data_IF_958993429743
#
_entry.id   IF_958993429743
#
_cell.length_a   1.000
_cell.length_b   1.000
_cell.length_c   1.000
_cell.angle_alpha   90.00
_cell.angle_beta   90.00
_cell.angle_gamma   90.00
#
_symmetry.space_group_name_H-M   'P 1'
#
loop_
_entity.id
_entity.type
_entity.pdbx_description
1 polymer ?
#
# COMPACT_ATOMS: atom_id res chain seq x y z
N UNK A 1 6.07 27.90 9.87
CA UNK A 1 4.68 27.15 9.66
C UNK A 1 4.61 25.88 10.54
N UNK A 2 3.91 25.79 11.46
CA UNK A 2 3.99 24.40 12.63
C UNK A 2 3.50 23.38 11.55
N UNK A 3 3.73 22.31 10.96
CA UNK A 3 3.03 20.96 10.39
C UNK A 3 2.11 20.45 11.33
N UNK A 4 0.69 20.74 11.42
CA UNK A 4 -0.08 20.33 11.97
C UNK A 4 -0.30 18.87 11.84
N UNK A 5 0.43 18.21 12.64
CA UNK A 5 0.33 16.98 12.99
C UNK A 5 -1.06 16.41 13.05
N UNK A 6 -2.26 16.36 12.72
CA UNK A 6 -3.47 15.58 13.55
C UNK A 6 -3.02 14.36 13.82
N UNK A 7 -2.73 13.76 15.34
CA UNK A 7 -3.31 12.44 15.57
C UNK A 7 -4.86 11.94 15.20
N UNK A 8 -4.92 11.56 13.98
CA UNK A 8 -6.29 11.17 14.15
C UNK A 8 -6.19 9.26 14.72
N UNK A 9 -7.12 9.45 16.04
CA UNK A 9 -7.19 8.18 16.23
C UNK A 9 -8.61 7.38 15.96
N UNK A 10 -7.90 7.41 14.59
CA UNK A 10 -8.66 6.12 14.39
C UNK A 10 -9.19 4.71 14.64
N UNK A 11 -10.01 4.07 14.83
CA UNK A 11 -10.36 2.72 15.22
C UNK A 11 -8.74 1.89 15.02
N UNK A 12 -8.59 1.16 16.16
CA UNK A 12 -7.00 0.64 15.83
C UNK A 12 -7.49 -0.92 15.33
N UNK A 13 -7.02 -1.18 14.15
CA UNK A 13 -7.02 -1.98 13.13
C UNK A 13 -6.70 -3.18 13.51
N UNK A 14 -6.65 -3.70 15.11
CA UNK A 14 -5.92 -5.51 15.18
C UNK A 14 -5.88 -6.44 14.32
N UNK A 15 -6.56 -6.29 13.64
CA UNK A 15 -6.19 -7.11 12.03
C UNK A 15 -5.40 -7.11 11.54
N UNK A 16 -4.48 -6.02 11.27
CA UNK A 16 -3.60 -5.32 10.32
C UNK A 16 -2.77 -4.81 11.61
N UNK A 17 -2.70 -3.59 12.01
CA UNK A 17 -1.68 -3.05 12.87
C UNK A 17 -1.51 -3.96 14.45
N UNK A 18 -0.25 -3.98 14.19
CA UNK A 18 0.19 -4.49 16.02
C UNK A 18 0.93 -3.67 16.92
N UNK A 19 0.38 -2.17 16.45
CA UNK A 19 1.28 -1.02 17.60
C UNK A 19 0.05 -0.24 17.55
N UNK A 20 -0.31 0.56 18.46
CA UNK A 20 -1.08 1.69 18.78
C UNK A 20 -0.37 3.08 17.90
N UNK A 21 1.17 2.76 18.08
CA UNK A 21 1.52 3.66 16.82
C UNK A 21 1.24 3.69 15.87
N UNK A 22 0.46 4.25 15.09
CA UNK A 22 0.54 4.67 13.31
C UNK A 22 -0.18 5.66 13.08
N UNK A 23 0.19 6.30 12.16
CA UNK A 23 -0.72 7.32 11.23
C UNK A 23 -1.68 7.32 10.15
N UNK A 24 -2.89 7.50 9.98
CA UNK A 24 -3.85 7.28 9.42
C UNK A 24 -4.21 8.49 8.47
N UNK A 25 -3.86 8.97 6.83
CA UNK A 25 -3.80 9.72 6.10
C UNK A 25 -4.89 9.53 5.30
N UNK A 26 -5.32 10.71 4.04
CA UNK A 26 -5.79 10.84 3.08
C UNK A 26 -5.29 10.59 1.71
N UNK A 27 -5.01 9.84 1.04
CA UNK A 27 -4.03 10.06 -0.14
C UNK A 27 -5.37 9.60 -1.44
N UNK A 28 -4.36 10.41 -2.88
CA UNK A 28 -5.57 10.20 -3.68
C UNK A 28 -5.11 8.76 -4.39
N UNK A 29 -6.12 7.60 -4.24
CA UNK A 29 -6.18 6.37 -5.60
C UNK A 29 -6.25 6.28 -6.51
N UNK A 30 -5.27 6.01 -7.63
CA UNK A 30 -5.16 6.41 -8.73
C UNK A 30 -6.32 5.68 -9.36
N UNK A 31 -6.96 5.65 -10.63
CA UNK A 31 -8.19 5.27 -11.63
C UNK A 31 -7.93 3.74 -11.82
N UNK A 32 -6.37 3.56 -12.40
CA UNK A 32 -5.57 2.55 -13.09
C UNK A 32 -5.59 1.73 -12.08
N UNK A 33 -5.68 1.80 -10.54
CA UNK A 33 -5.00 1.09 -9.75
C UNK A 33 -5.77 -0.60 -9.69
N UNK A 34 -5.06 -1.42 -9.88
CA UNK A 34 -5.95 -2.64 -9.54
C UNK A 34 -5.39 -3.66 -9.02
N UNK A 35 -5.94 -4.35 -8.15
CA UNK A 35 -5.44 -5.53 -7.38
C UNK A 35 -5.53 -7.17 -8.64
N UNK A 36 -4.37 -7.39 -9.23
CA UNK A 36 -4.49 -8.93 -9.70
C UNK A 36 -3.71 -9.59 -9.53
N UNK A 37 -3.03 -9.68 -8.28
CA UNK A 37 -2.38 -10.68 -7.70
C UNK A 37 -3.17 -12.23 -8.02
N UNK A 38 -1.79 -13.51 -8.08
CA UNK A 38 -2.33 -14.67 -8.20
C UNK A 38 -3.26 -14.93 -7.09
N UNK A 39 -4.70 -15.25 -7.17
CA UNK A 39 -5.87 -15.62 -6.52
C UNK A 39 -6.86 -15.06 -5.95
N UNK A 40 -6.60 -13.68 -6.32
CA UNK A 40 -8.10 -12.86 -7.07
C UNK A 40 -8.23 -12.31 -8.46
N UNK A 41 -9.24 -12.56 -8.77
CA UNK A 41 -9.22 -12.74 -10.59
C UNK A 41 -8.74 -11.52 -10.81
N UNK A 42 -8.41 -12.03 -12.44
CA UNK A 42 -7.81 -10.93 -12.82
C UNK A 42 -8.80 -9.62 -13.27
N UNK A 43 -8.57 -8.03 -13.33
CA UNK A 43 -9.76 -7.59 -13.56
C UNK A 43 -10.36 -7.33 -12.07
N UNK A 44 -10.27 -7.54 -10.94
CA UNK A 44 -11.18 -7.47 -10.25
C UNK A 44 -11.02 -5.55 -9.56
N UNK A 45 -12.11 -4.77 -9.74
CA UNK A 45 -11.77 -3.51 -9.18
C UNK A 45 -12.08 -2.93 -7.89
N UNK A 46 -12.27 -3.95 -6.93
CA UNK A 46 -11.76 -4.51 -5.79
C UNK A 46 -10.69 -4.48 -5.31
N UNK A 47 -10.11 -3.57 -4.15
CA UNK A 47 -8.57 -3.33 -3.78
C UNK A 47 -8.70 -3.51 -2.08
N UNK A 48 -8.33 -4.74 -1.50
CA UNK A 48 -8.06 -5.39 -0.47
C UNK A 48 -7.92 -4.34 1.04
N UNK A 49 -8.11 -4.04 2.08
CA UNK A 49 -7.50 -3.92 3.19
C UNK A 49 -6.41 -4.90 3.21
N UNK A 50 -5.33 -3.74 3.55
CA UNK A 50 -3.92 -4.18 3.67
C UNK A 50 -3.04 -4.35 2.23
N UNK A 51 -3.66 -3.63 1.50
CA UNK A 51 -2.97 -3.67 0.17
C UNK A 51 -1.76 -2.66 0.22
N UNK A 52 -0.61 -2.88 -0.06
CA UNK A 52 0.67 -1.47 -0.20
C UNK A 52 0.28 -1.06 -1.53
N UNK A 53 0.43 0.30 -0.95
CA UNK A 53 0.42 1.47 -2.59
C UNK A 53 1.74 2.21 -2.43
N UNK A 54 1.90 2.52 -3.75
CA UNK A 54 3.24 3.50 -3.84
C UNK A 54 2.89 4.89 -4.39
N UNK A 55 3.39 5.85 -4.46
CA UNK A 55 3.43 7.09 -5.18
C UNK A 55 3.71 6.59 -6.61
N UNK A 56 2.56 6.86 -7.67
CA UNK A 56 3.00 6.24 -9.29
C UNK A 56 3.75 7.82 -9.60
N UNK A 57 5.38 6.90 -9.86
CA UNK A 57 5.91 8.11 -10.32
C UNK A 57 6.22 8.51 -11.60
N UNK A 58 5.67 7.79 -12.72
CA UNK A 58 5.05 7.88 -14.08
C UNK A 58 3.92 8.95 -14.09
N UNK A 59 3.50 9.66 -12.97
CA UNK A 59 2.62 10.66 -13.25
C UNK A 59 2.92 11.55 -11.87
N UNK A 60 3.08 12.82 -12.29
CA UNK A 60 3.67 14.23 -11.64
C UNK A 60 2.10 14.34 -11.08
N UNK A 61 0.78 13.89 -10.72
CA UNK A 61 -0.16 14.13 -9.94
C UNK A 61 -0.21 14.13 -8.18
N UNK A 62 0.91 13.44 -7.82
CA UNK A 62 1.19 12.43 -7.10
C UNK A 62 -0.49 11.51 -6.18
N UNK A 63 -0.91 10.65 -7.41
CA UNK A 63 -1.75 9.63 -7.41
C UNK A 63 -0.92 8.19 -6.82
N UNK A 64 -1.71 7.37 -5.84
CA UNK A 64 -1.31 6.27 -5.50
C UNK A 64 -1.67 4.93 -6.40
N UNK A 65 -0.62 4.17 -6.30
CA UNK A 65 -1.10 3.11 -7.55
C UNK A 65 -0.50 1.56 -6.06
N UNK A 66 -1.30 0.08 -6.70
CA UNK A 66 -1.36 -0.55 -5.89
C UNK A 66 -0.05 -1.48 -6.22
N UNK A 67 1.17 -1.71 -5.13
CA UNK A 67 2.59 -2.02 -5.26
C UNK A 67 2.16 -3.13 -6.45
N UNK A 68 3.27 -3.08 -7.10
CA UNK A 68 2.86 -4.04 -8.43
C UNK A 68 5.06 -4.98 -8.29
N UNK A 69 4.88 -6.03 -9.00
CA UNK A 69 6.24 -6.02 -8.84
C UNK A 69 6.68 -6.56 -10.16
N UNK A 70 6.08 -5.85 -10.87
CA UNK A 70 6.58 -6.63 -12.44
C UNK A 70 6.74 -5.38 -12.88
N UNK A 71 8.04 -5.26 -14.02
CA UNK A 71 8.41 -4.26 -14.32
C UNK A 71 7.94 -3.27 -15.93
N UNK A 72 6.23 -3.36 -16.00
CA UNK A 72 5.83 -3.55 -17.26
C UNK A 72 4.85 -2.02 -17.38
N UNK A 73 4.43 -2.13 -16.25
CA UNK A 73 3.57 -0.62 -15.86
C UNK A 73 3.82 -0.90 -14.21
N UNK A 74 4.11 0.34 -13.31
CA UNK A 74 3.98 1.08 -12.58
C UNK A 74 4.28 -0.30 -11.76
N UNK A 75 5.83 -0.52 -12.44
CA UNK A 75 6.72 -2.12 -11.01
C UNK A 75 8.08 -1.43 -9.86
N UNK A 76 8.06 -2.05 -9.31
CA UNK A 76 9.05 -1.96 -8.26
C UNK A 76 10.47 -3.13 -8.35
N UNK A 77 10.30 -3.77 -9.37
CA UNK A 77 11.32 -4.55 -9.86
C UNK A 77 12.08 -3.90 -11.31
N UNK A 78 13.07 -4.41 -11.99
CA UNK A 78 14.02 -4.09 -13.05
C UNK A 78 13.93 -2.80 -13.08
N UNK A 79 13.52 -1.98 -14.46
CA UNK A 79 13.63 -0.84 -14.50
C UNK A 79 12.54 0.14 -13.22
N UNK A 80 12.23 0.44 -12.33
CA UNK A 80 11.34 0.81 -11.34
C UNK A 80 10.65 1.97 -11.56
N UNK A 81 9.37 1.96 -11.49
CA UNK A 81 8.51 3.23 -12.20
C UNK A 81 8.09 3.67 -10.87
N UNK A 82 8.31 2.60 -9.96
CA UNK A 82 7.54 2.69 -8.12
C UNK A 82 8.81 3.39 -7.50
N UNK A 83 8.58 3.52 -6.39
CA UNK A 83 9.61 3.11 -4.97
C UNK A 83 9.09 3.24 -4.06
N UNK A 84 9.40 2.14 -3.30
CA UNK A 84 8.93 1.71 -1.67
C UNK A 84 9.36 3.03 -0.99
N UNK A 85 9.71 3.52 -0.88
CA UNK A 85 10.05 4.81 0.12
C UNK A 85 9.10 5.42 0.77
N UNK A 86 8.10 5.71 0.11
CA UNK A 86 6.63 6.45 0.30
C UNK A 86 5.80 5.28 0.37
N UNK A 87 5.82 4.14 0.26
CA UNK A 87 4.86 3.12 0.57
C UNK A 87 3.91 3.05 1.77
N UNK A 88 2.65 3.06 1.57
CA UNK A 88 1.61 3.04 2.40
C UNK A 88 0.55 1.95 2.35
N UNK A 89 -0.12 1.62 3.57
CA UNK A 89 -1.16 0.63 3.82
C UNK A 89 -2.42 1.52 2.99
N UNK A 90 -3.39 0.48 2.62
CA UNK A 90 -4.87 0.80 2.53
C UNK A 90 -5.36 0.59 4.15
N UNK A 91 -6.10 1.38 4.87
CA UNK A 91 -7.22 0.85 5.65
C UNK A 91 -8.03 0.41 5.66
N UNK A 92 -8.86 0.32 4.16
CA UNK A 92 -10.12 0.16 3.67
C UNK A 92 -10.12 -0.86 2.52
N UNK A 93 -10.81 -1.33 3.03
CA UNK A 93 -11.77 -2.23 1.56
C UNK A 93 -12.14 -1.69 0.46
N UNK A 94 -11.54 -1.08 -0.73
CA UNK A 94 -12.11 -0.55 -1.82
C UNK A 94 -13.37 -1.43 -2.60
N UNK A 95 -14.39 -1.24 -2.93
CA UNK A 95 -15.34 -2.41 -3.37
C UNK A 95 -15.09 -1.50 -4.99
N UNK A 96 -15.18 -0.82 -5.28
CA UNK A 96 -15.11 0.18 -7.01
C UNK A 96 -14.00 0.92 -6.87
N UNK A 97 -12.85 0.61 -8.31
CA UNK A 97 -11.53 1.30 -8.09
C UNK A 97 -11.58 2.13 -9.49
N UNK A 98 -13.31 1.65 -10.35
CA UNK A 98 -13.25 2.28 -11.68
C UNK A 98 -13.62 3.86 -11.85
N UNK A 99 -13.86 4.29 -10.42
CA UNK A 99 -14.64 5.55 -10.77
C UNK A 99 -13.38 6.79 -10.15
N UNK A 100 -12.76 6.57 -11.13
CA UNK A 100 -11.60 7.60 -11.63
C UNK A 100 -10.82 7.64 -10.37
N UNK A 101 -10.17 8.90 -10.01
CA UNK A 101 -9.45 9.48 -8.76
C UNK A 101 -10.01 9.16 -7.72
N UNK A 102 -9.79 9.04 -7.05
CA UNK A 102 -10.44 8.93 -5.60
C UNK A 102 -9.65 8.98 -3.91
N UNK A 103 -10.30 9.93 -3.59
CA UNK A 103 -9.68 9.63 -2.28
C UNK A 103 -9.72 8.36 -0.91
N UNK A 104 -8.65 8.01 -0.65
CA UNK A 104 -8.60 6.61 0.04
C UNK A 104 -7.98 7.16 1.35
N UNK A 105 -8.49 6.34 2.50
CA UNK A 105 -7.70 5.90 4.00
C UNK A 105 -6.10 5.29 3.75
N UNK A 106 -5.31 5.70 4.02
CA UNK A 106 -3.76 4.98 4.44
C UNK A 106 -3.37 5.25 5.49
N UNK A 107 -2.53 4.07 6.23
CA UNK A 107 -1.73 4.22 6.92
C UNK A 107 -0.55 4.51 6.57
N UNK A 108 0.14 5.62 6.64
CA UNK A 108 1.72 6.06 6.41
C UNK A 108 2.74 5.84 6.89
N UNK A 109 2.25 5.52 8.72
CA UNK A 109 2.99 4.70 9.36
C UNK A 109 2.58 3.68 10.36
N UNK A 110 3.36 2.95 10.81
CA UNK A 110 2.65 1.49 11.97
C UNK A 110 3.90 0.25 11.70
N UNK A 111 3.32 -0.63 12.67
CA UNK A 111 3.83 -1.95 12.59
C UNK A 111 2.92 -2.57 12.32
N UNK A 112 3.30 -3.57 10.88
CA UNK A 112 2.05 -4.24 10.47
C UNK A 112 2.33 -5.84 10.33
N UNK A 113 1.52 -6.36 10.72
CA UNK A 113 1.90 -8.38 10.29
C UNK A 113 2.22 -8.45 8.82
N UNK A 114 3.40 -8.83 8.33
CA UNK A 114 3.42 -9.10 7.16
C UNK A 114 2.62 -9.56 6.38
N UNK A 115 2.25 -10.91 7.04
CA UNK A 115 1.51 -12.26 6.51
C UNK A 115 0.28 -11.65 5.73
N UNK A 116 -0.21 -10.27 6.25
CA UNK A 116 -1.67 -9.35 5.88
C UNK A 116 -1.21 -8.11 5.18
N UNK A 117 0.24 -8.21 4.71
CA UNK A 117 -0.20 -7.11 3.68
C UNK A 117 -0.49 -7.65 1.81
N UNK A 118 -0.48 -7.44 0.98
CA UNK A 118 -1.18 -7.21 -0.22
C UNK A 118 -0.54 -6.50 -0.87
N UNK A 119 -0.31 -6.96 -2.46
CA UNK A 119 0.46 -6.68 -3.40
C UNK A 119 0.11 -7.32 -4.72
N UNK A 120 0.38 -6.18 -5.77
CA UNK A 120 0.23 -7.40 -7.12
C UNK A 120 1.92 -7.87 -7.18
N UNK A 121 1.92 -9.14 -7.41
CA UNK A 121 3.13 -9.87 -7.88
C UNK A 121 2.86 -11.52 -8.47
N UNK A 122 3.46 -11.33 -9.68
CA UNK A 122 3.67 -12.53 -10.49
C UNK A 122 3.88 -14.03 -9.59
N UNK A 123 3.80 -15.42 -10.01
CA UNK A 123 3.86 -16.24 -9.13
C UNK A 123 5.35 -16.01 -9.16
N UNK A 124 6.47 -15.86 -10.23
CA UNK A 124 8.15 -15.87 -10.17
C UNK A 124 8.40 -14.53 -9.10
N UNK A 125 7.99 -13.45 -8.99
CA UNK A 125 8.48 -12.51 -8.28
C UNK A 125 7.76 -11.78 -7.16
N UNK A 126 8.55 -12.12 -5.88
CA UNK A 126 7.69 -11.31 -4.61
C UNK A 126 8.58 -10.39 -4.42
N UNK A 127 8.14 -9.59 -3.48
CA UNK A 127 9.05 -8.14 -2.72
C UNK A 127 10.32 -9.05 -1.75
N UNK A 128 11.24 -8.55 -2.13
CA UNK A 128 12.74 -8.67 -1.96
C UNK A 128 12.63 -7.97 -0.41
N UNK A 129 13.45 -8.33 0.25
CA UNK A 129 13.48 -7.83 1.79
C UNK A 129 14.44 -6.05 1.83
N UNK A 130 14.59 -6.08 0.46
CA UNK A 130 15.49 -4.82 0.43
C UNK A 130 14.69 -3.79 0.29
N UNK A 131 13.46 -4.37 -0.60
CA UNK A 131 12.86 -3.69 -1.21
C UNK A 131 11.20 -3.04 -0.06
N UNK A 132 11.50 -4.36 1.11
CA UNK A 132 10.35 -4.00 2.32
C UNK A 132 11.27 -2.90 3.08
N UNK A 133 12.40 -2.92 2.80
CA UNK A 133 13.23 -2.31 3.77
C UNK A 133 13.60 -0.60 3.37
N UNK A 134 12.97 -0.36 2.30
CA UNK A 134 12.99 0.63 1.31
C UNK A 134 12.13 1.55 2.76
N UNK A 135 10.88 1.26 2.79
CA UNK A 135 9.91 1.34 2.91
C UNK A 135 10.24 2.44 4.68
N UNK A 136 10.72 3.70 4.53
CA UNK A 136 10.85 4.68 5.83
C UNK A 136 9.91 4.83 6.86
N UNK A 137 8.78 4.41 6.82
CA UNK A 137 7.78 4.69 7.90
C UNK A 137 6.75 3.44 8.27
N UNK A 138 7.01 2.55 7.47
CA UNK A 138 5.98 1.18 7.55
C UNK A 138 7.25 0.13 8.17
N UNK A 139 7.02 -0.29 9.39
CA UNK A 139 7.81 -1.51 9.93
C UNK A 139 6.92 -3.66 9.76
N UNK A 140 7.25 -3.81 8.65
CA UNK A 140 6.61 -5.41 8.90
C UNK A 140 7.45 -6.50 9.48
N UNK A 141 6.44 -7.12 10.44
CA UNK A 141 6.68 -8.02 11.16
C UNK A 141 6.31 -10.00 10.96
N UNK A 142 6.85 -10.30 10.85
CA UNK A 142 6.51 -11.53 10.72
C UNK A 142 6.48 -12.21 12.41
N UNK A 143 5.40 -13.60 12.39
CA UNK A 143 5.16 -13.96 12.90
C UNK A 143 3.88 -13.93 14.18
N UNK A 144 3.60 -14.27 15.74
CA UNK A 144 2.68 -14.29 16.64
C UNK A 144 3.01 -12.95 17.72
N UNK A 145 2.21 -12.20 18.20
CA UNK A 145 2.57 -10.98 19.01
C UNK A 145 3.00 -11.93 20.30
N UNK A 146 4.39 -11.40 20.98
CA UNK A 146 4.48 -12.08 22.47
C UNK A 146 4.20 -11.32 23.84
#
# INVERSE_FOLDING_TARGET
MKIGITFQNAEFDSELVRSSDFNLISVTLDSTARYAAAGFGSGAVKIPKGTLLTQDTDLSDGTYNVVDTEAGNNGVNGTPTQSMADAVVLAETILDASWGDQPVKVFSRGTFNYSKMKYNYSATTVLTLAQVRECQRLIFIDGPIA
#
